data_IF_371485545076
#
_entry.id   IF_371485545076
#
_cell.length_a   1.000
_cell.length_b   1.000
_cell.length_c   1.000
_cell.angle_alpha   90.00
_cell.angle_beta   90.00
_cell.angle_gamma   90.00
#
_symmetry.space_group_name_H-M   'P 1'
#
loop_
_entity.id
_entity.type
_entity.pdbx_description
1 polymer ?
#
# COMPACT_ATOMS: atom_id res chain seq x y z
N UNK A 1 11.68 1.88 13.52
CA UNK A 1 10.36 1.91 12.52
C UNK A 1 10.77 0.15 11.72
N UNK A 2 10.00 -0.33 11.95
CA UNK A 2 9.75 -1.73 11.15
C UNK A 2 9.62 -1.07 9.78
N UNK A 3 9.83 -2.32 8.94
CA UNK A 3 10.16 -2.43 7.85
C UNK A 3 10.07 -3.94 7.17
N UNK A 4 8.58 -3.69 6.15
CA UNK A 4 8.71 -5.70 6.02
C UNK A 4 8.91 -5.67 4.17
N UNK A 5 9.44 -6.18 3.64
CA UNK A 5 8.79 -6.60 2.30
C UNK A 5 8.21 -8.17 2.05
N UNK A 6 8.01 -7.85 1.14
CA UNK A 6 6.76 -8.74 0.37
C UNK A 6 7.37 -9.25 -1.06
N UNK A 7 6.91 -10.63 -0.99
CA UNK A 7 7.00 -10.54 -2.78
C UNK A 7 5.63 -11.49 -3.05
N UNK A 8 4.70 -11.53 -3.98
CA UNK A 8 3.92 -12.01 -4.42
C UNK A 8 3.40 -12.25 -5.93
N UNK A 9 2.99 -13.57 -6.27
CA UNK A 9 3.02 -13.97 -7.81
C UNK A 9 1.46 -13.11 -8.03
N UNK A 10 1.49 -12.40 -9.01
CA UNK A 10 0.21 -11.79 -9.48
C UNK A 10 0.65 -10.38 -10.35
N UNK A 11 -0.44 -9.11 -10.57
CA UNK A 11 -0.32 -8.13 -11.03
C UNK A 11 -0.73 -7.02 -10.51
N UNK A 12 0.01 -5.52 -10.33
CA UNK A 12 -0.65 -4.44 -9.69
C UNK A 12 -2.21 -4.15 -9.54
N UNK A 13 -2.43 -4.31 -10.77
CA UNK A 13 -4.24 -4.21 -10.90
C UNK A 13 -4.97 -5.22 -9.58
N UNK A 14 -4.74 -6.50 -9.32
CA UNK A 14 -5.13 -6.71 -8.27
C UNK A 14 -4.83 -6.93 -6.96
N UNK A 15 -3.56 -6.61 -6.96
CA UNK A 15 -2.71 -6.96 -5.67
C UNK A 15 -3.06 -5.33 -5.04
N UNK A 16 -2.92 -4.02 -5.55
CA UNK A 16 -3.31 -3.34 -4.65
C UNK A 16 -4.80 -2.81 -4.20
N UNK A 17 -5.60 -3.44 -4.71
CA UNK A 17 -6.90 -3.21 -4.65
C UNK A 17 -7.33 -3.74 -3.21
N UNK A 18 -6.72 -4.86 -2.85
CA UNK A 18 -6.42 -6.09 -2.16
C UNK A 18 -5.69 -5.48 -0.91
N UNK A 19 -4.61 -5.13 -1.35
CA UNK A 19 -4.16 -4.17 -0.25
C UNK A 19 -4.53 -3.36 0.27
N UNK A 20 -5.63 -2.79 -0.19
CA UNK A 20 -5.82 -1.23 0.15
C UNK A 20 -7.25 -1.40 0.83
N UNK A 21 -8.45 -2.40 0.38
CA UNK A 21 -9.27 -3.39 1.20
C UNK A 21 -8.76 -3.86 2.55
N UNK A 22 -7.28 -4.95 2.44
CA UNK A 22 -6.69 -5.33 4.00
C UNK A 22 -6.41 -3.54 4.63
N UNK A 23 -6.53 -2.76 4.34
CA UNK A 23 -6.03 -1.65 5.24
C UNK A 23 -7.39 -1.02 5.98
N UNK A 24 -7.99 0.04 4.62
CA UNK A 24 -9.26 0.19 5.44
C UNK A 24 -10.12 -0.20 5.80
N UNK A 25 -10.12 -1.98 5.16
CA UNK A 25 -11.13 -2.54 6.06
C UNK A 25 -11.02 -3.20 7.55
N UNK A 26 -10.21 -2.49 7.59
CA UNK A 26 -9.40 -3.04 9.36
C UNK A 26 -9.34 -2.17 10.34
N UNK A 27 -9.36 -1.06 9.98
CA UNK A 27 -9.39 0.15 10.92
C UNK A 27 -10.74 1.65 10.24
N UNK A 28 -11.64 1.62 11.09
CA UNK A 28 -12.87 2.58 10.99
C UNK A 28 -12.05 3.96 10.71
N UNK A 29 -10.90 4.73 11.39
CA UNK A 29 -10.51 6.10 10.99
C UNK A 29 -9.30 5.86 9.99
N UNK A 30 -9.43 4.33 9.13
CA UNK A 30 -8.04 4.87 8.14
C UNK A 30 -8.55 5.41 7.10
N UNK A 31 -7.90 6.27 6.30
CA UNK A 31 -8.78 7.13 5.15
C UNK A 31 -6.95 6.71 3.89
N UNK A 32 -7.80 6.73 2.68
CA UNK A 32 -6.33 6.76 1.69
C UNK A 32 -6.35 8.21 1.65
N UNK A 33 -4.50 8.87 1.75
CA UNK A 33 -4.19 10.56 1.58
C UNK A 33 -3.59 10.55 0.18
N UNK A 34 -3.01 9.28 -0.24
CA UNK A 34 -2.29 9.57 -1.38
C UNK A 34 -2.63 8.11 -2.07
N UNK A 35 -2.02 8.77 -3.66
CA UNK A 35 -1.96 7.44 -4.41
C UNK A 35 -1.23 7.81 -5.68
N UNK A 36 -0.44 7.06 -6.15
CA UNK A 36 1.06 7.68 -7.31
C UNK A 36 0.95 6.26 -8.10
N UNK A 37 0.72 6.51 -9.28
CA UNK A 37 0.73 4.91 -10.15
C UNK A 37 1.90 5.75 -11.38
N UNK A 38 2.65 5.00 -11.47
CA UNK A 38 3.98 5.05 -12.41
C UNK A 38 4.10 3.73 -13.26
N UNK A 39 3.87 3.88 -14.52
CA UNK A 39 4.61 2.95 -15.49
C UNK A 39 5.91 2.94 -15.94
N UNK A 40 6.09 1.43 -15.97
CA UNK A 40 7.90 1.58 -16.28
C UNK A 40 7.83 0.50 -17.19
N UNK A 41 8.84 0.48 -17.88
CA UNK A 41 9.64 -0.70 -18.42
C UNK A 41 9.20 -2.03 -18.34
N UNK A 42 9.46 -2.28 -16.51
CA UNK A 42 9.34 -3.68 -16.01
C UNK A 42 7.70 -3.94 -15.87
N UNK A 43 7.07 -3.03 -15.81
CA UNK A 43 5.28 -3.00 -15.48
C UNK A 43 5.03 -2.06 -14.91
N UNK A 44 5.33 -1.54 -13.51
CA UNK A 44 4.60 -0.07 -12.76
C UNK A 44 5.14 -0.55 -11.37
N UNK A 45 4.66 0.79 -10.92
CA UNK A 45 4.98 1.02 -9.18
C UNK A 45 3.91 1.47 -9.18
N UNK A 46 3.01 1.18 -7.92
CA UNK A 46 2.16 1.91 -7.08
C UNK A 46 2.63 2.15 -5.86
N UNK A 47 2.43 3.59 -5.60
CA UNK A 47 2.75 4.05 -4.12
C UNK A 47 1.30 4.79 -3.06
N UNK A 48 1.21 4.13 -2.65
CA UNK A 48 -0.19 4.77 -1.52
C UNK A 48 0.13 5.16 -0.56
N UNK A 49 -0.46 6.00 0.39
CA UNK A 49 -0.25 6.59 1.58
C UNK A 49 -1.12 6.43 2.32
N UNK A 50 -1.36 6.07 3.26
CA UNK A 50 -2.73 6.35 4.07
C UNK A 50 -2.51 6.54 5.78
N UNK A 51 -3.69 7.16 6.29
CA UNK A 51 -3.69 7.81 7.92
C UNK A 51 -4.62 7.02 8.41
N UNK A 52 -4.39 6.63 9.85
CA UNK A 52 -4.98 6.20 10.47
C UNK A 52 -5.01 7.49 11.90
N UNK A 53 -6.42 7.75 12.32
CA UNK A 53 -6.64 8.79 13.61
C UNK A 53 -6.04 7.61 14.82
N UNK A 54 -5.30 7.79 15.85
CA UNK A 54 -5.47 7.07 16.63
C UNK A 54 -6.22 7.70 18.17
N UNK A 55 -7.21 7.14 18.26
CA UNK A 55 -8.50 7.37 19.51
C UNK A 55 -7.38 7.99 20.85
N UNK A 56 -6.42 6.75 21.02
CA UNK A 56 -5.94 6.45 22.69
C UNK A 56 -5.20 7.58 22.65
N UNK A 57 -4.26 8.37 21.96
CA UNK A 57 -2.99 9.51 21.36
C UNK A 57 -3.52 10.65 21.12
N UNK A 58 -5.08 11.17 20.54
CA UNK A 58 -5.26 11.89 20.10
C UNK A 58 -4.40 12.49 18.64
N UNK A 59 -3.80 11.16 17.81
CA UNK A 59 -2.24 11.54 16.81
C UNK A 59 -3.06 10.72 15.74
N UNK A 60 -2.35 11.75 14.67
CA UNK A 60 -2.79 10.59 13.49
C UNK A 60 -1.21 9.56 12.92
N UNK A 61 -1.73 8.68 12.56
CA UNK A 61 -0.64 7.72 12.05
C UNK A 61 -0.24 7.53 10.80
N UNK A 62 0.61 7.86 9.96
CA UNK A 62 1.01 7.31 8.62
C UNK A 62 1.38 6.30 8.49
N UNK A 63 0.97 5.41 7.35
CA UNK A 63 1.67 4.51 6.27
C UNK A 63 1.52 4.48 5.25
N UNK A 64 2.78 3.82 4.48
CA UNK A 64 2.78 3.69 3.36
C UNK A 64 3.33 2.73 2.39
N UNK A 65 2.64 2.43 1.39
CA UNK A 65 2.40 1.06 0.57
C UNK A 65 3.36 1.77 -0.59
N UNK A 66 4.48 0.84 -0.67
CA UNK A 66 5.14 0.76 -2.60
C UNK A 66 4.72 -0.69 -3.02
N UNK A 67 4.27 -0.37 -3.70
CA UNK A 67 4.37 -1.97 -4.68
C UNK A 67 4.67 -1.67 -6.01
N UNK A 68 5.99 -3.08 -6.02
CA UNK A 68 6.33 -2.51 -7.53
C UNK A 68 6.45 -3.93 -8.41
N UNK A 69 5.80 -3.72 -9.96
CA UNK A 69 5.65 -4.95 -10.89
C UNK A 69 7.21 -5.21 -11.19
N UNK A 70 7.47 -6.61 -11.03
CA UNK A 70 8.54 -7.10 -11.82
C UNK A 70 8.08 -8.88 -12.43
N UNK A 71 7.74 -8.56 -13.65
CA UNK A 71 7.78 -9.52 -14.59
C UNK A 71 6.31 -10.42 -14.13
N UNK A 72 6.24 -11.69 -13.36
CA UNK A 72 4.77 -12.22 -13.12
C UNK A 72 4.99 -11.63 -11.23
N UNK A 73 6.09 -11.02 -10.61
CA UNK A 73 5.93 -10.55 -8.97
C UNK A 73 5.74 -9.07 -9.01
N UNK A 74 4.97 -9.17 -7.73
CA UNK A 74 4.89 -7.94 -7.43
C UNK A 74 5.77 -7.66 -5.74
N UNK A 75 6.34 -7.01 -5.74
CA UNK A 75 7.68 -6.63 -4.38
C UNK A 75 6.58 -5.39 -3.65
N UNK A 76 6.48 -5.84 -2.39
CA UNK A 76 5.47 -4.91 -1.76
C UNK A 76 6.64 -4.23 -0.84
N UNK A 77 6.64 -3.11 -0.23
CA UNK A 77 7.78 -2.84 0.76
C UNK A 77 6.72 -1.65 1.66
#
# INVERSE_FOLDING_TARGET
>A
MATTTRTVVGHLSEVVPFLEAGVLGRSRSASAEAAVDLGTSAGGIAVRGYERFSMMGNNRVGMSVTAIQDGPYVHIV
#
